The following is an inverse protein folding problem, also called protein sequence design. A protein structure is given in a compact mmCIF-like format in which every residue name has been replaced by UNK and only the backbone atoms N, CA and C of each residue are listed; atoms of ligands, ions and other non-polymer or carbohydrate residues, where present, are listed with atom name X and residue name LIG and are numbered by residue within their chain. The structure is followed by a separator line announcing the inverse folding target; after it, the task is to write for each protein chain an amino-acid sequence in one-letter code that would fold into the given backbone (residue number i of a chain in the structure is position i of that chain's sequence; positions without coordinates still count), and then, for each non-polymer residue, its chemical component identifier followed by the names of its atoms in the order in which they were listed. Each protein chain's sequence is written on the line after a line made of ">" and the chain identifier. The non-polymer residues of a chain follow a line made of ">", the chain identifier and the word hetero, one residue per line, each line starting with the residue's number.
data_IF_134485000305
#
_entry.id   IF_134485000305
#
_cell.length_a   1.000
_cell.length_b   1.000
_cell.length_c   1.000
_cell.angle_alpha   90.00
_cell.angle_beta   90.00
_cell.angle_gamma   90.00
#
_symmetry.space_group_name_H-M   'P 1'
#
loop_
_entity.id
_entity.type
_entity.pdbx_description
1 polymer ?
#
# COMPACT_ATOMS: atom_id res chain seq x y z
N UNK A 1 1.83 -8.94 -6.82
CA UNK A 1 2.95 -9.74 -6.34
C UNK A 1 4.02 -8.40 -5.85
N UNK A 2 4.14 -7.84 -6.98
CA UNK A 2 5.03 -6.12 -6.59
C UNK A 2 4.92 -5.62 -5.15
N UNK A 3 3.22 -5.65 -5.09
CA UNK A 3 2.98 -4.65 -3.60
C UNK A 3 3.93 -5.16 -2.24
N UNK A 4 3.23 -6.40 -2.28
CA UNK A 4 4.39 -6.98 -0.70
C UNK A 4 6.19 -7.08 -0.95
N UNK A 5 6.48 -6.74 -1.95
CA UNK A 5 7.80 -7.54 -1.64
C UNK A 5 8.38 -5.85 -1.05
N UNK A 6 7.48 -4.99 -1.31
CA UNK A 6 7.88 -3.58 -0.61
C UNK A 6 7.96 -3.42 0.82
N UNK A 7 7.30 -4.69 1.53
CA UNK A 7 6.77 -4.62 2.80
C UNK A 7 6.06 -2.98 2.98
N UNK A 8 5.11 -2.21 2.45
CA UNK A 8 4.76 -0.94 2.64
C UNK A 8 3.22 -1.28 2.14
N UNK A 9 2.11 -0.51 2.71
CA UNK A 9 1.12 -0.36 1.95
C UNK A 9 0.84 0.45 0.66
N UNK A 10 2.00 1.82 1.14
CA UNK A 10 1.73 2.61 0.07
C UNK A 10 3.23 2.34 -0.36
N UNK A 11 3.78 2.00 -1.51
CA UNK A 11 5.21 2.16 -1.87
C UNK A 11 5.84 3.28 -3.11
N UNK A 12 4.77 3.71 -3.19
CA UNK A 12 4.93 4.74 -4.13
C UNK A 12 5.10 6.14 -3.97
N UNK A 13 6.40 6.27 -4.69
CA UNK A 13 7.25 7.59 -4.53
C UNK A 13 7.55 8.00 -5.67
N UNK A 14 7.26 9.59 -6.03
CA UNK A 14 6.71 10.34 -5.17
C UNK A 14 5.31 9.56 -5.25
N UNK A 15 4.11 10.56 -4.11
CA UNK A 15 2.98 10.15 -4.09
C UNK A 15 2.29 10.38 -5.20
N UNK A 16 1.19 9.87 -5.44
CA UNK A 16 0.09 10.43 -6.51
C UNK A 16 -0.10 12.06 -5.78
N UNK A 17 -0.86 13.01 -6.77
CA UNK A 17 -0.42 14.56 -6.56
C UNK A 17 -2.16 14.50 -5.42
N UNK A 18 -3.14 13.86 -5.33
CA UNK A 18 -4.47 13.75 -4.32
C UNK A 18 -3.99 13.11 -2.93
N UNK A 19 -2.82 12.71 -2.64
CA UNK A 19 -2.15 11.71 -1.80
C UNK A 19 -0.92 12.73 -0.88
N UNK A 20 -1.71 13.67 0.24
CA UNK A 20 -0.38 13.86 0.85
C UNK A 20 -0.40 12.67 1.94
N UNK A 21 1.27 12.42 2.24
CA UNK A 21 1.36 11.10 2.92
C UNK A 21 3.10 12.13 3.64
N UNK A 22 2.34 12.05 5.72
CA UNK A 22 3.81 11.82 6.26
C UNK A 22 4.58 10.99 6.04
N UNK A 23 6.21 11.31 5.74
CA UNK A 23 6.59 10.25 5.52
C UNK A 23 7.41 9.85 7.30
N UNK A 24 7.13 10.13 8.04
CA UNK A 24 7.68 10.08 9.45
C UNK A 24 6.70 8.40 9.73
N UNK A 25 5.67 9.29 10.07
CA UNK A 25 4.47 7.91 10.47
C UNK A 25 4.78 6.99 9.43
N UNK A 26 4.06 7.30 7.96
CA UNK A 26 4.07 6.28 7.14
C UNK A 26 5.31 5.51 6.96
N UNK A 27 6.82 5.19 7.58
CA UNK A 27 7.89 4.75 7.98
C UNK A 27 7.46 3.64 9.09
N UNK A 28 6.88 4.39 10.20
CA UNK A 28 6.88 3.50 11.21
C UNK A 28 5.27 2.77 11.02
N UNK A 29 4.21 3.49 10.96
CA UNK A 29 3.23 2.72 11.08
C UNK A 29 2.20 2.18 9.41
N UNK A 30 2.63 2.68 8.47
CA UNK A 30 2.23 1.98 7.06
C UNK A 30 3.21 0.84 6.57
N UNK A 31 3.86 -0.29 7.26
CA UNK A 31 4.74 -1.03 6.91
C UNK A 31 3.90 -2.38 6.62
N UNK A 32 4.35 -3.42 5.79
CA UNK A 32 3.75 -5.06 6.00
C UNK A 32 4.84 -5.59 7.19
N UNK A 33 4.08 -5.95 8.26
CA UNK A 33 5.61 -6.84 8.91
C UNK A 33 5.47 -8.32 8.54
N UNK A 34 4.58 -8.60 7.80
CA UNK A 34 4.06 -10.18 7.39
C UNK A 34 3.16 -10.20 6.65
N UNK A 35 3.04 -11.25 5.78
CA UNK A 35 1.72 -11.22 4.31
C UNK A 35 0.27 -11.88 4.81
N UNK A 36 -0.58 -10.73 4.07
CA UNK A 36 -1.77 -11.02 4.81
C UNK A 36 -1.69 -12.24 4.09
N UNK A 37 -3.13 -13.44 4.64
CA UNK A 37 -3.71 -14.20 4.27
C UNK A 37 -4.85 -13.81 3.49
N UNK A 38 -5.32 -12.57 3.45
CA UNK A 38 -6.32 -11.84 2.45
C UNK A 38 -6.07 -10.26 2.41
N UNK A 39 -5.91 -9.90 1.15
CA UNK A 39 -5.39 -8.71 0.89
C UNK A 39 -6.91 -7.58 0.40
N UNK A 40 -7.37 -6.61 1.43
CA UNK A 40 -8.50 -6.03 0.49
C UNK A 40 -8.12 -4.88 0.40
N UNK A 41 -8.63 -4.22 -0.78
CA UNK A 41 -8.20 -2.78 -1.12
C UNK A 41 -9.24 -2.28 -1.99
N UNK A 42 -9.91 -1.33 -2.19
CA UNK A 42 -11.14 -0.18 -2.27
C UNK A 42 -10.57 0.81 -3.76
N UNK A 43 -10.60 0.54 -4.70
CA UNK A 43 -10.22 1.10 -6.30
C UNK A 43 -11.44 1.24 -6.77
N UNK A 44 -11.28 2.36 -7.88
CA UNK A 44 -12.31 2.40 -8.85
C UNK A 44 -12.32 1.83 -10.01
N UNK A 45 -11.45 0.73 -9.92
CA UNK A 45 -10.45 -0.19 -11.36
C UNK A 45 -12.13 -1.05 -11.16
N UNK A 46 -11.99 -1.77 -12.38
CA UNK A 46 -12.87 -3.12 -12.29
C UNK A 46 -12.66 -4.04 -11.38
N UNK A 47 -13.84 -4.57 -10.97
CA UNK A 47 -13.50 -5.68 -9.37
C UNK A 47 -12.99 -6.67 -9.80
N UNK A 48 -11.81 -7.39 -9.15
CA UNK A 48 -11.44 -8.48 -9.50
C UNK A 48 -10.94 -9.39 -7.83
N UNK A 49 -10.96 -10.92 -8.36
CA UNK A 49 -10.00 -10.85 -6.84
C UNK A 49 -8.78 -12.28 -7.45
N UNK A 50 -7.94 -12.12 -6.95
CA UNK A 50 -6.46 -12.95 -7.68
C UNK A 50 -5.50 -13.58 -6.38
#
# INVERSE_FOLDING_TARGET
>A
TKLFSMNRFYPLIPPNESVSIEYEQAIEYAKIDSLPHLFVTSSDLRPFIK
#
